data_IF_312071136957
#
_entry.id   IF_312071136957
#
_cell.length_a   1.000
_cell.length_b   1.000
_cell.length_c   1.000
_cell.angle_alpha   90.00
_cell.angle_beta   90.00
_cell.angle_gamma   90.00
#
_symmetry.space_group_name_H-M   'P 1'
#
loop_
_entity.id
_entity.type
_entity.pdbx_description
1 polymer ?
#
# COMPACT_ATOMS: atom_id res chain seq x y z
N UNK A 1 -21.90 -7.69 -0.42
CA UNK A 1 -21.70 -8.40 0.58
C UNK A 1 -21.50 -7.71 1.96
N UNK A 2 -21.58 -7.89 2.81
CA UNK A 2 -21.17 -7.46 4.02
C UNK A 2 -19.44 -8.04 4.16
N UNK A 3 -18.91 -6.43 4.32
CA UNK A 3 -17.00 -6.24 4.36
C UNK A 3 -17.09 -7.42 5.66
N UNK A 4 -15.84 -8.78 5.29
CA UNK A 4 -15.49 -9.44 6.19
C UNK A 4 -14.76 -8.17 7.60
N UNK A 5 -15.02 -9.00 8.21
CA UNK A 5 -13.93 -7.62 9.76
C UNK A 5 -12.36 -7.71 9.34
N UNK A 6 -12.26 -6.54 8.89
CA UNK A 6 -10.93 -6.30 8.51
C UNK A 6 -10.04 -5.54 10.28
N UNK A 7 -9.16 -5.85 10.71
CA UNK A 7 -8.02 -6.12 12.05
C UNK A 7 -7.22 -5.16 11.84
N UNK A 8 -6.75 -4.33 10.87
CA UNK A 8 -5.76 -3.39 10.32
C UNK A 8 -6.81 -2.56 9.61
N UNK A 9 -7.81 -2.52 8.81
CA UNK A 9 -8.29 -1.48 7.59
C UNK A 9 -9.72 -1.27 8.58
N UNK A 10 -10.17 -0.22 7.96
CA UNK A 10 -11.79 -0.07 8.03
C UNK A 10 -12.31 0.23 6.49
N UNK A 11 -13.36 0.00 6.02
CA UNK A 11 -13.58 0.54 4.82
C UNK A 11 -14.95 1.45 4.89
N UNK A 12 -14.70 2.65 4.47
CA UNK A 12 -15.98 3.55 4.23
C UNK A 12 -15.85 4.27 3.14
N UNK A 13 -16.78 5.15 2.43
CA UNK A 13 -16.71 5.61 1.22
C UNK A 13 -16.06 5.05 0.42
N UNK A 14 -15.76 3.99 -0.40
CA UNK A 14 -14.88 3.69 -1.20
C UNK A 14 -13.39 3.43 -0.58
N UNK A 15 -12.82 4.14 0.51
CA UNK A 15 -12.02 4.36 1.09
C UNK A 15 -11.17 3.10 2.04
N UNK A 16 -10.36 2.51 1.89
CA UNK A 16 -9.53 1.70 2.69
C UNK A 16 -9.11 2.44 3.84
N UNK A 17 -9.38 3.07 4.73
CA UNK A 17 -8.73 3.48 6.14
C UNK A 17 -7.94 2.83 6.81
N UNK A 18 -6.80 3.54 7.59
CA UNK A 18 -5.93 2.37 8.86
C UNK A 18 -6.70 3.14 10.02
N UNK A 19 -6.87 2.01 10.52
CA UNK A 19 -7.95 2.49 11.47
C UNK A 19 -7.08 2.96 13.05
N UNK A 20 -8.44 3.62 13.70
CA UNK A 20 -7.37 4.65 14.93
C UNK A 20 -6.64 4.58 15.91
N UNK A 21 -6.70 2.77 16.12
CA UNK A 21 -5.98 2.37 17.09
C UNK A 21 -4.44 1.58 16.24
N UNK A 22 -4.53 1.95 14.75
CA UNK A 22 -3.59 1.52 14.13
C UNK A 22 -2.40 3.10 13.94
N UNK A 23 -3.40 4.14 14.19
CA UNK A 23 -2.67 5.91 13.81
C UNK A 23 -2.01 6.21 15.47
N UNK A 24 -1.12 6.72 14.61
CA UNK A 24 -0.07 7.34 15.97
C UNK A 24 0.31 9.20 15.34
N UNK A 25 -0.29 9.51 16.74
CA UNK A 25 -0.63 11.07 16.79
C UNK A 25 0.73 11.72 16.46
N UNK A 26 0.25 12.95 15.63
CA UNK A 26 1.86 13.62 15.36
C UNK A 26 2.85 13.09 13.88
N UNK A 27 2.45 11.57 13.04
CA UNK A 27 2.16 10.95 12.03
C UNK A 27 1.14 12.04 10.92
N UNK A 28 1.96 12.16 9.83
CA UNK A 28 0.65 12.51 8.68
C UNK A 28 0.87 11.11 7.66
N UNK A 29 -1.03 11.33 7.08
CA UNK A 29 -1.11 10.20 6.52
C UNK A 29 -1.96 10.97 5.28
N UNK A 30 -1.92 10.25 4.08
CA UNK A 30 -2.92 10.78 3.03
C UNK A 30 -3.65 9.56 2.20
N UNK A 31 -4.29 9.98 1.15
CA UNK A 31 -4.68 8.65 0.35
C UNK A 31 -4.36 8.59 -1.25
N UNK A 32 -4.13 7.58 -1.12
CA UNK A 32 -3.19 6.82 -2.77
C UNK A 32 -4.66 6.68 -3.74
N UNK A 33 -4.91 6.75 -5.02
CA UNK A 33 -5.86 6.05 -5.52
C UNK A 33 -5.32 5.12 -7.13
N UNK A 34 -5.87 4.12 -6.59
CA UNK A 34 -5.19 3.51 -7.46
C UNK A 34 -6.37 2.34 -7.99
N UNK A 35 -6.15 1.51 -9.36
CA UNK A 35 -6.84 0.47 -9.67
C UNK A 35 -6.61 -1.01 -9.52
N UNK A 36 -7.67 -1.94 -9.35
CA UNK A 36 -7.07 -3.30 -9.03
C UNK A 36 -5.64 -3.91 -9.58
N UNK A 37 -5.53 -3.32 -10.88
CA UNK A 37 -4.21 -4.11 -11.10
C UNK A 37 -2.98 -3.37 -10.82
N UNK A 38 -3.05 -2.01 -10.18
CA UNK A 38 -2.04 -1.27 -9.43
C UNK A 38 -2.36 -0.89 -8.02
N UNK A 39 -3.21 -1.84 -7.58
CA UNK A 39 -3.03 -2.36 -6.08
C UNK A 39 -2.07 -3.37 -6.03
N UNK A 40 -2.84 -4.39 -6.80
CA UNK A 40 -1.57 -5.57 -7.17
C UNK A 40 -0.02 -5.46 -7.34
N UNK A 41 0.00 -4.13 -8.05
CA UNK A 41 1.99 -4.29 -8.59
C UNK A 41 1.97 -3.09 -7.33
N UNK A 42 1.70 -2.38 -6.46
CA UNK A 42 1.85 -2.03 -5.11
C UNK A 42 1.90 -3.28 -4.28
N UNK A 43 1.38 -3.57 -3.56
CA UNK A 43 1.50 -5.28 -3.17
C UNK A 43 2.92 -6.48 -3.96
N UNK A 44 2.96 -6.13 -5.10
CA UNK A 44 4.35 -7.05 -5.49
C UNK A 44 5.43 -6.29 -5.32
N UNK A 45 5.17 -4.66 -5.17
CA UNK A 45 6.50 -3.79 -4.61
C UNK A 45 6.69 -4.28 -3.57
N UNK A 46 5.68 -4.00 -2.40
CA UNK A 46 6.30 -4.17 -0.82
C UNK A 46 6.65 -5.61 -0.85
N UNK A 47 5.82 -7.25 -1.58
CA UNK A 47 6.34 -7.88 -1.08
C UNK A 47 8.12 -8.10 -1.68
N UNK A 48 8.46 -7.74 -2.61
CA UNK A 48 9.72 -7.53 -3.04
C UNK A 48 10.66 -6.55 -2.08
N UNK A 49 10.62 -5.31 -1.51
CA UNK A 49 11.07 -4.75 -0.34
C UNK A 49 11.45 -5.76 0.67
N UNK A 50 10.09 -6.47 0.93
CA UNK A 50 10.69 -7.72 2.45
C UNK A 50 11.38 -8.76 1.95
N UNK A 51 11.27 -9.31 0.38
CA UNK A 51 12.29 -10.88 0.22
C UNK A 51 13.63 -9.99 -0.18
N UNK A 52 13.82 -9.24 -1.19
CA UNK A 52 15.12 -8.54 -1.89
C UNK A 52 15.93 -8.38 -0.83
N UNK A 53 17.44 -8.93 -1.75
CA UNK A 53 18.48 -8.34 -1.00
C UNK A 53 19.32 -7.30 -1.87
N UNK A 54 19.85 -6.03 -1.53
CA UNK A 54 20.19 -6.23 -0.11
C UNK A 54 19.22 -5.05 0.23
N UNK A 55 18.60 -5.15 1.35
CA UNK A 55 17.16 -4.07 2.06
C UNK A 55 17.91 -3.87 3.34
N UNK A 56 17.72 -2.75 4.01
CA UNK A 56 17.97 -2.63 5.17
C UNK A 56 16.90 -3.37 6.22
N UNK A 57 17.67 -3.97 7.19
CA UNK A 57 16.77 -4.75 8.29
C UNK A 57 15.65 -4.04 8.69
N UNK A 58 15.52 -2.56 9.39
CA UNK A 58 14.60 -2.09 9.60
C UNK A 58 13.82 -1.78 8.92
N UNK A 59 13.95 -1.56 7.44
CA UNK A 59 12.64 -1.09 6.55
C UNK A 59 11.51 -2.96 6.21
N UNK A 60 12.75 -3.77 6.37
CA UNK A 60 12.44 -4.89 6.12
C UNK A 60 11.11 -5.22 6.94
N UNK A 61 10.98 -4.99 9.00
CA UNK A 61 10.63 -5.39 9.70
C UNK A 61 9.53 -4.64 9.47
N UNK A 62 9.22 -3.20 9.01
CA UNK A 62 7.99 -2.23 8.93
C UNK A 62 7.16 -2.82 8.10
N UNK A 63 7.85 -2.95 7.09
CA UNK A 63 7.17 -3.73 5.60
C UNK A 63 6.46 -5.43 5.88
N UNK A 64 7.26 -5.83 6.76
CA UNK A 64 6.66 -6.98 7.32
C UNK A 64 5.50 -6.90 8.44
N UNK A 65 5.44 -5.77 9.48
CA UNK A 65 4.49 -5.88 10.56
C UNK A 65 3.63 -5.32 10.65
N UNK A 66 3.69 -3.85 9.68
CA UNK A 66 2.99 -3.31 9.41
C UNK A 66 2.30 -2.89 8.23
N UNK A 67 3.07 -2.96 7.26
CA UNK A 67 2.62 -2.71 5.89
C UNK A 67 1.93 -4.01 4.93
N UNK A 68 2.75 -4.74 4.83
CA UNK A 68 1.98 -6.31 4.17
C UNK A 68 0.50 -6.40 4.72
N UNK A 69 0.07 -6.42 5.94
CA UNK A 69 -0.72 -7.30 6.59
C UNK A 69 -2.16 -6.71 6.63
N UNK A 70 -1.91 -5.31 6.06
CA UNK A 70 -2.48 -3.84 5.54
C UNK A 70 -3.16 -4.25 4.11
N UNK A 71 -2.21 -4.33 3.35
CA UNK A 71 -2.22 -4.42 1.85
C UNK A 71 -2.61 -5.59 1.48
N UNK A 72 -2.88 -6.94 1.77
CA UNK A 72 -3.18 -8.63 1.92
C UNK A 72 -4.44 -8.53 2.72
N UNK A 73 -4.85 -7.95 3.89
CA UNK A 73 -6.19 -7.47 4.04
C UNK A 73 -7.30 -6.84 3.12
N UNK A 74 -6.35 -5.95 2.35
CA UNK A 74 -7.44 -4.91 1.55
C UNK A 74 -7.51 -5.62 -0.01
N UNK A 75 -6.17 -6.77 0.06
CA UNK A 75 -5.93 -7.41 -1.38
C UNK A 75 -7.21 -8.63 -1.62
N UNK A 76 -7.35 -9.34 -0.28
CA UNK A 76 -8.70 -10.31 0.43
C UNK A 76 -9.90 -9.78 -0.02
N UNK A 77 -10.08 -8.55 0.47
CA UNK A 77 -11.49 -7.93 -0.47
C UNK A 77 -11.64 -8.03 -1.36
N UNK A 78 -10.51 -6.88 -1.97
CA UNK A 78 -10.64 -6.54 -3.30
C UNK A 78 -11.16 -7.71 -4.64
N UNK A 79 -10.26 -8.97 -4.41
CA UNK A 79 -10.14 -10.00 -4.97
C UNK A 79 -11.88 -11.13 -4.35
N UNK A 80 -11.99 -10.92 -3.76
CA UNK A 80 -13.90 -11.29 -3.18
C UNK A 80 -14.78 -10.66 -3.47
N UNK A 81 -14.53 -9.22 -3.39
CA UNK A 81 -15.87 -8.50 -3.99
C UNK A 81 -16.11 -7.64 -4.87
N UNK A 82 -16.57 -8.43 -6.50
CA UNK A 82 -16.84 -7.77 -7.40
C UNK A 82 -17.14 -6.16 -7.67
N UNK A 83 -18.52 -5.94 -6.23
CA UNK A 83 -19.02 -4.71 -6.16
C UNK A 83 -18.37 -3.64 -5.82
N UNK A 84 -16.64 -3.69 -5.80
CA UNK A 84 -15.82 -2.57 -5.50
C UNK A 84 -15.72 -1.98 -6.25
N UNK A 85 -15.68 -0.75 -6.16
CA UNK A 85 -15.20 0.60 -7.73
C UNK A 85 -13.85 -0.14 -8.33
N UNK A 86 -14.18 0.20 -9.44
CA UNK A 86 -12.74 0.19 -10.17
C UNK A 86 -11.85 0.38 -9.57
N UNK A 87 -11.91 1.92 -9.02
CA UNK A 87 -10.55 2.93 -8.54
C UNK A 87 -11.29 2.58 -6.83
N UNK A 88 -9.84 2.66 -5.97
CA UNK A 88 -10.01 2.21 -5.19
C UNK A 88 -9.38 3.61 -4.21
N UNK A 89 -9.60 3.98 -2.99
CA UNK A 89 -8.73 4.80 -1.86
C UNK A 89 -8.69 4.23 -1.15
N UNK A 90 -6.99 4.49 -0.67
CA UNK A 90 -5.63 3.74 0.24
C UNK A 90 -5.24 4.80 1.27
N UNK A 91 -5.55 4.84 2.36
CA UNK A 91 -4.88 5.57 3.20
C UNK A 91 -3.49 5.22 3.75
N UNK A 92 -2.01 5.57 3.22
CA UNK A 92 -0.87 5.57 3.92
C UNK A 92 -0.58 6.58 4.68
N UNK A 93 0.61 6.31 5.66
CA UNK A 93 1.55 7.26 6.43
C UNK A 93 2.21 7.93 5.78
N UNK A 94 2.74 8.60 5.78
CA UNK A 94 4.25 9.33 5.22
C UNK A 94 5.15 8.59 5.59
N UNK A 95 5.12 7.73 6.47
CA UNK A 95 6.56 6.14 6.70
C UNK A 95 6.52 5.10 5.63
N UNK A 96 4.93 4.39 5.76
CA UNK A 96 5.04 3.86 4.72
C UNK A 96 5.04 4.21 2.83
N UNK A 97 4.87 5.66 3.18
CA UNK A 97 5.14 6.59 1.47
C UNK A 97 6.62 6.14 0.97
N UNK A 98 7.40 6.56 2.42
CA UNK A 98 8.81 6.11 1.85
C UNK A 98 9.36 5.40 1.75
N UNK A 99 8.52 4.38 2.32
CA UNK A 99 8.55 2.34 2.28
C UNK A 99 8.75 2.32 0.93
N UNK A 100 7.71 2.38 0.48
CA UNK A 100 6.80 2.17 -0.62
C UNK A 100 7.66 2.84 -2.19
N UNK A 101 8.17 3.95 -2.01
CA UNK A 101 8.99 5.13 -2.66
C UNK A 101 10.22 4.00 -2.52
N UNK A 102 10.84 3.81 -1.73
CA UNK A 102 12.12 2.46 -1.79
C UNK A 102 12.36 1.83 -2.76
N UNK A 103 11.21 0.65 -2.85
CA UNK A 103 10.73 -0.18 -3.36
C UNK A 103 10.81 -0.05 -4.82
N UNK A 104 9.94 1.19 -5.25
CA UNK A 104 9.44 1.38 -6.44
C UNK A 104 10.53 2.55 -7.48
N UNK A 105 11.54 2.71 -6.34
CA UNK A 105 13.05 3.69 -6.89
C UNK A 105 14.09 2.67 -7.18
N UNK A 106 14.08 1.19 -6.49
CA UNK A 106 15.00 0.55 -6.46
C UNK A 106 14.91 -0.38 -7.81
N UNK A 107 16.10 -0.30 -8.60
CA UNK A 107 16.34 -0.57 -9.86
C UNK A 107 15.98 -2.40 -10.27
N UNK A 108 16.00 -2.97 -9.29
CA UNK A 108 16.56 -4.41 -9.20
C UNK A 108 14.91 -4.78 -8.88
N UNK A 109 13.89 -4.23 -8.08
CA UNK A 109 12.71 -4.41 -7.45
C UNK A 109 12.03 -3.81 -8.26
N UNK A 110 12.37 -2.72 -9.40
CA UNK A 110 11.48 -2.24 -10.58
C UNK A 110 11.83 -3.77 -11.99
N UNK A 111 13.13 -3.91 -11.83
CA UNK A 111 13.09 -4.85 -13.23
C UNK A 111 12.24 -6.01 -12.63
N UNK A 112 12.47 -6.98 -11.58
CA UNK A 112 11.28 -7.85 -10.85
C UNK A 112 9.59 -7.89 -11.57
N UNK A 113 9.36 -6.30 -10.99
CA UNK A 113 7.44 -5.64 -11.27
C UNK A 113 7.56 -6.02 -12.96
N UNK A 114 8.38 -5.38 -13.79
CA UNK A 114 8.32 -5.40 -15.28
C UNK A 114 8.13 -6.64 -15.58
N UNK A 115 8.80 -8.07 -15.28
CA UNK A 115 9.07 -9.09 -15.52
C UNK A 115 7.49 -9.84 -15.17
N UNK A 116 7.31 -8.94 -14.02
CA UNK A 116 5.45 -9.53 -13.45
C UNK A 116 4.42 -8.90 -14.46
N UNK A 117 4.76 -7.68 -14.99
CA UNK A 117 3.97 -7.31 -15.91
C UNK A 117 3.70 -5.88 -16.36
N UNK A 118 4.22 -5.47 -14.57
CA UNK A 118 3.88 -4.10 -13.61
C UNK A 118 4.64 -3.05 -14.48
N UNK A 119 3.93 -1.82 -14.30
CA UNK A 119 4.34 -0.48 -14.49
C UNK A 119 4.88 0.20 -13.48
N UNK A 120 6.19 0.52 -13.10
CA UNK A 120 6.46 0.91 -12.04
C UNK A 120 6.75 2.27 -11.88
N UNK A 121 6.97 3.20 -13.31
CA UNK A 121 7.06 4.02 -13.31
C UNK A 121 5.69 4.94 -13.36
N UNK A 122 4.12 4.59 -13.78
CA UNK A 122 2.80 4.64 -13.43
C UNK A 122 2.58 4.85 -11.89
N UNK A 123 3.25 3.84 -11.28
CA UNK A 123 2.65 3.63 -9.95
C UNK A 123 3.66 4.51 -9.37
N UNK A 124 5.09 5.02 -9.12
CA UNK A 124 5.87 5.99 -8.66
C UNK A 124 4.79 6.99 -9.02
N UNK A 125 4.46 8.24 -10.03
CA UNK A 125 3.53 8.95 -10.27
C UNK A 125 2.60 9.05 -9.40
N UNK A 126 1.68 8.03 -9.50
CA UNK A 126 0.43 8.30 -8.31
C UNK A 126 0.87 8.35 -6.54
N UNK A 127 2.13 7.95 -6.40
CA UNK A 127 2.84 7.47 -5.12
C UNK A 127 3.15 9.12 -4.82
N UNK A 128 3.93 9.63 -5.42
CA UNK A 128 4.41 10.99 -5.28
C UNK A 128 3.18 12.01 -5.33
N UNK A 129 2.01 11.58 -5.78
CA UNK A 129 0.80 12.88 -6.22
C UNK A 129 -0.11 12.82 -4.63
N UNK A 130 0.40 12.27 -3.61
CA UNK A 130 -0.27 12.03 -2.46
C UNK A 130 0.12 13.71 -1.78
N UNK A 131 -1.03 14.07 -1.35
CA UNK A 131 -0.86 14.79 -0.44
C UNK A 131 -1.09 14.59 1.15
N UNK A 132 -0.10 14.74 2.22
CA UNK A 132 -0.52 14.28 3.45
C UNK A 132 -0.88 15.55 4.63
N UNK A 133 -1.66 14.92 5.36
CA UNK A 133 -1.81 15.87 6.39
C UNK A 133 -2.00 15.16 7.80
N UNK A 134 -1.61 15.88 8.58
CA UNK A 134 -1.15 15.49 10.33
C UNK A 134 -2.30 15.10 11.16
N UNK A 135 -2.23 13.64 11.68
CA UNK A 135 -3.21 13.41 12.37
C UNK A 135 -2.86 14.21 14.06
N UNK A 136 -3.87 14.42 14.49
CA UNK A 136 -4.04 15.23 15.87
C UNK A 136 -4.71 14.59 17.01
#
# INVERSE_FOLDING_TARGET
MPIRKLNHNQYDNGTFRIKEDGKIKGLTYGIIVVNKHELFGLIECIDLIESAYPIPQNLRERVENRLLPRFYEIQDIVSSDLSLPEQLKIEISNINYNDIIYGLESSSICKLLRDKGFNPSEMIIKVKEITFRKYL
#
